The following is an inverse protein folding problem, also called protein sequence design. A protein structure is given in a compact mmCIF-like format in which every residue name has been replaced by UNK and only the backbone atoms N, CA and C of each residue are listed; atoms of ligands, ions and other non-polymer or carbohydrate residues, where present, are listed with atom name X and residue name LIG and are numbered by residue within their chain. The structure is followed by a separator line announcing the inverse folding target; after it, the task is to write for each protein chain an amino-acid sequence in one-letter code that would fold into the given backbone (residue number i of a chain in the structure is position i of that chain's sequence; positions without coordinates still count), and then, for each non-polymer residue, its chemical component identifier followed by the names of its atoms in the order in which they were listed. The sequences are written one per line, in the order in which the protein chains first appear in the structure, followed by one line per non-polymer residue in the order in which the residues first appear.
data_IF_928564112960
#
_entry.id   IF_928564112960
#
_cell.length_a   1.000
_cell.length_b   1.000
_cell.length_c   1.000
_cell.angle_alpha   90.00
_cell.angle_beta   90.00
_cell.angle_gamma   90.00
#
_symmetry.space_group_name_H-M   'P 1'
#
loop_
_entity.id
_entity.type
_entity.pdbx_description
1 polymer ?
#
# COMPACT_ATOMS: atom_id res chain seq x y z
N UNK A 1 7.46 21.19 9.74
CA UNK A 1 8.26 20.48 8.51
C UNK A 1 9.47 19.04 8.47
N UNK A 2 9.41 19.19 9.78
CA UNK A 2 10.87 17.93 10.32
C UNK A 2 9.72 16.50 9.58
N UNK A 3 10.18 15.76 8.57
CA UNK A 3 9.91 14.60 8.28
C UNK A 3 8.79 14.20 7.22
N UNK A 4 9.11 15.74 6.39
CA UNK A 4 8.45 15.50 4.81
C UNK A 4 9.82 16.40 3.74
N UNK A 5 10.08 14.88 3.11
CA UNK A 5 10.99 14.99 2.15
C UNK A 5 10.88 16.78 1.17
N UNK A 6 11.60 17.56 1.22
CA UNK A 6 12.15 18.96 0.71
C UNK A 6 11.71 20.07 0.81
N UNK A 7 12.49 21.15 0.57
CA UNK A 7 12.22 22.43 0.99
C UNK A 7 11.07 23.27 0.39
N UNK A 8 10.69 22.40 -0.85
CA UNK A 8 9.48 22.57 -1.60
C UNK A 8 7.98 22.41 -0.70
N UNK A 9 8.22 21.50 0.56
CA UNK A 9 6.72 20.99 0.74
C UNK A 9 6.63 22.12 2.22
N UNK A 10 8.04 23.21 2.62
CA UNK A 10 7.13 24.26 3.74
C UNK A 10 6.87 25.61 2.90
N UNK A 11 6.92 25.52 1.74
CA UNK A 11 6.14 26.72 0.87
C UNK A 11 4.90 26.47 0.90
N UNK A 12 4.37 25.53 0.77
CA UNK A 12 2.95 25.03 0.29
C UNK A 12 2.39 23.81 1.13
N UNK A 13 0.91 23.94 1.74
CA UNK A 13 0.12 22.55 2.01
C UNK A 13 -0.34 21.83 1.08
N UNK A 14 0.54 20.31 1.81
CA UNK A 14 -0.02 19.34 0.48
C UNK A 14 -0.89 18.42 1.26
N UNK A 15 -1.78 17.72 0.59
CA UNK A 15 -2.59 16.52 1.27
C UNK A 15 -2.26 15.57 0.26
N UNK A 16 -1.69 14.17 0.68
CA UNK A 16 -1.17 13.39 0.02
C UNK A 16 -2.72 12.09 0.06
N UNK A 17 -3.18 11.81 -0.61
CA UNK A 17 -4.39 11.00 -0.87
C UNK A 17 -3.98 10.01 -1.63
N UNK A 18 -4.77 8.91 -1.34
CA UNK A 18 -5.26 7.84 -2.28
C UNK A 18 -5.58 6.34 -1.55
N UNK A 19 -6.50 5.51 -2.10
CA UNK A 19 -6.90 4.45 -2.28
C UNK A 19 -6.27 3.27 -0.91
N UNK A 20 -6.26 2.48 -0.49
CA UNK A 20 -5.74 1.88 0.60
C UNK A 20 -5.53 0.21 0.04
N UNK A 21 -6.19 -0.15 -0.84
CA UNK A 21 -6.82 -1.44 -1.50
C UNK A 21 -6.84 -1.36 -2.89
N UNK A 22 -5.99 -1.12 -3.85
CA UNK A 22 -6.38 -0.57 -5.21
C UNK A 22 -6.53 -2.00 -5.66
N UNK A 23 -7.42 -2.36 -6.56
CA UNK A 23 -7.74 -3.66 -7.37
C UNK A 23 -6.35 -4.15 -8.82
N UNK A 24 -5.73 -2.72 -8.90
CA UNK A 24 -4.92 -2.55 -10.18
C UNK A 24 -3.94 -3.51 -9.76
N UNK A 25 -3.27 -4.73 -10.24
CA UNK A 25 -1.94 -5.48 -10.28
C UNK A 25 -0.95 -5.11 -11.33
N UNK A 26 0.63 -5.30 -10.57
CA UNK A 26 1.39 -5.49 -11.48
C UNK A 26 2.56 -6.42 -11.24
N UNK A 27 3.40 -6.34 -11.98
CA UNK A 27 4.72 -7.49 -11.43
C UNK A 27 5.78 -7.03 -11.58
N UNK A 28 7.28 -8.13 -11.14
CA UNK A 28 8.05 -8.07 -11.17
C UNK A 28 8.66 -8.73 -11.75
N UNK A 29 9.95 -8.73 -12.64
CA UNK A 29 10.73 -9.75 -13.83
C UNK A 29 12.06 -9.72 -13.34
N UNK A 30 12.47 -10.59 -13.59
CA UNK A 30 14.22 -10.59 -14.17
C UNK A 30 14.66 -10.20 -15.16
N UNK A 31 14.92 -9.53 -15.31
CA UNK A 31 15.52 -9.12 -16.55
C UNK A 31 16.62 -9.05 -17.42
N UNK A 32 17.77 -9.98 -16.75
CA UNK A 32 18.59 -10.99 -17.20
C UNK A 32 19.39 -11.62 -16.02
N UNK A 33 20.93 -12.56 -16.67
CA UNK A 33 21.31 -13.79 -16.16
C UNK A 33 21.90 -13.64 -14.27
N UNK A 34 22.79 -11.84 -14.64
CA UNK A 34 23.51 -10.92 -13.55
C UNK A 34 22.67 -10.75 -12.79
N UNK A 35 23.24 -10.62 -11.33
CA UNK A 35 22.64 -9.24 -10.47
C UNK A 35 22.93 -7.93 -10.79
N UNK A 36 23.63 -7.99 -11.73
CA UNK A 36 23.83 -5.97 -11.99
C UNK A 36 22.29 -6.01 -13.00
N UNK A 37 21.26 -6.61 -13.66
CA UNK A 37 20.39 -6.09 -14.18
C UNK A 37 19.43 -5.99 -13.48
N UNK A 38 19.01 -4.50 -13.50
CA UNK A 38 17.56 -4.16 -12.68
C UNK A 38 16.75 -4.68 -12.85
N UNK A 39 15.92 -5.34 -11.95
CA UNK A 39 14.64 -6.06 -12.16
C UNK A 39 13.51 -4.73 -13.39
N UNK A 40 12.90 -6.09 -14.13
CA UNK A 40 11.57 -4.86 -14.53
C UNK A 40 10.59 -4.75 -13.57
N UNK A 41 10.06 -3.65 -13.16
CA UNK A 41 9.19 -3.46 -12.24
C UNK A 41 7.83 -2.81 -13.48
N UNK A 42 6.69 -3.38 -13.27
CA UNK A 42 5.60 -2.65 -13.68
C UNK A 42 4.40 -2.74 -12.49
N UNK A 43 4.41 -1.64 -12.14
CA UNK A 43 2.88 -1.41 -11.35
C UNK A 43 1.59 -1.48 -11.97
N UNK A 44 1.51 -0.70 -12.80
CA UNK A 44 0.05 -0.79 -13.82
C UNK A 44 -0.92 -0.19 -13.13
N UNK A 45 -0.77 1.16 -12.36
CA UNK A 45 -1.76 1.80 -11.82
C UNK A 45 -3.03 1.88 -12.74
N UNK A 46 -4.27 2.51 -12.04
CA UNK A 46 -5.27 2.49 -12.62
C UNK A 46 -5.84 1.53 -13.47
N UNK A 47 -5.41 0.00 -13.56
CA UNK A 47 -6.05 -0.69 -14.51
C UNK A 47 -7.16 -0.92 -14.28
N UNK A 48 -7.58 -0.63 -13.20
CA UNK A 48 -9.14 -1.05 -13.43
C UNK A 48 -10.45 0.32 -12.78
N UNK A 49 -11.57 0.14 -13.62
CA UNK A 49 -12.58 0.79 -13.10
C UNK A 49 -12.88 1.12 -11.91
N UNK A 50 -12.84 0.44 -11.04
CA UNK A 50 -12.82 0.40 -9.33
C UNK A 50 -12.09 1.65 -8.94
N UNK A 51 -10.77 1.14 -9.74
CA UNK A 51 -9.12 2.33 -8.84
C UNK A 51 -9.71 3.84 -9.03
N UNK A 52 -10.10 4.05 -10.60
CA UNK A 52 -10.70 5.36 -10.90
C UNK A 52 -12.09 5.58 -10.02
N UNK A 53 -12.97 4.94 -9.69
CA UNK A 53 -14.06 5.40 -8.72
C UNK A 53 -13.81 5.85 -7.16
N UNK A 54 -12.38 4.94 -6.69
CA UNK A 54 -12.29 5.23 -5.23
C UNK A 54 -11.18 6.36 -6.06
N UNK A 55 -10.73 6.73 -7.05
CA UNK A 55 -9.90 8.26 -6.88
C UNK A 55 -10.59 9.22 -6.81
N UNK A 56 -11.83 9.17 -7.30
CA UNK A 56 -12.54 10.00 -7.48
C UNK A 56 -13.16 10.64 -6.04
N UNK A 57 -13.53 9.53 -5.18
CA UNK A 57 -14.06 9.61 -3.99
C UNK A 57 -12.65 10.52 -3.13
N UNK A 58 -12.05 9.79 -3.29
CA UNK A 58 -10.86 10.17 -2.63
C UNK A 58 -10.47 11.62 -2.59
N UNK A 59 -10.48 12.30 -3.85
CA UNK A 59 -10.27 13.65 -4.28
C UNK A 59 -11.41 14.17 -3.45
N UNK A 60 -12.70 14.22 -3.81
CA UNK A 60 -13.74 14.32 -3.50
C UNK A 60 -13.99 14.88 -1.72
N UNK A 61 -13.82 13.73 -1.27
CA UNK A 61 -13.87 13.76 0.20
C UNK A 61 -12.47 14.68 0.60
N UNK A 62 -11.30 14.69 -0.04
CA UNK A 62 -10.05 15.26 0.67
C UNK A 62 -10.64 17.06 0.35
N UNK A 63 -11.03 17.43 -0.53
CA UNK A 63 -11.92 18.51 -0.81
C UNK A 63 -12.75 18.83 -0.17
N UNK A 64 -13.54 17.62 0.14
CA UNK A 64 -14.78 18.26 1.73
C UNK A 64 -14.13 18.42 2.93
N UNK A 65 -13.45 17.56 2.95
CA UNK A 65 -12.17 18.07 4.38
C UNK A 65 -11.76 19.17 4.48
N UNK A 66 -10.95 19.76 3.44
CA UNK A 66 -10.29 20.74 3.50
C UNK A 66 -10.97 22.50 3.67
N UNK A 67 -12.30 21.96 2.89
CA UNK A 67 -13.71 23.14 2.70
C UNK A 67 -14.18 22.83 4.25
N UNK A 68 -14.08 22.14 5.37
CA UNK A 68 -14.97 22.25 6.56
C UNK A 68 -14.45 23.81 7.06
N UNK A 69 -15.12 24.28 7.70
CA UNK A 69 -14.99 25.80 8.14
C UNK A 69 -13.61 25.78 9.47
N UNK A 70 -13.33 24.88 9.80
CA UNK A 70 -12.14 24.94 10.96
C UNK A 70 -11.40 24.71 10.27
N UNK A 71 -11.08 25.18 9.24
CA UNK A 71 -9.55 25.43 8.77
C UNK A 71 -9.56 26.47 8.00
N UNK A 72 -10.53 27.31 8.17
CA UNK A 72 -10.73 28.64 7.12
C UNK A 72 -9.54 29.12 7.43
N UNK A 73 -9.12 29.97 8.52
CA UNK A 73 -8.03 30.61 8.82
C UNK A 73 -6.96 29.93 8.29
N UNK A 74 -6.61 28.77 7.59
CA UNK A 74 -5.21 28.30 7.37
C UNK A 74 -5.57 28.21 6.02
N UNK A 75 -6.65 28.09 5.36
CA UNK A 75 -6.27 27.86 3.79
C UNK A 75 -6.81 28.94 2.96
N UNK A 76 -5.52 29.44 1.78
CA UNK A 76 -5.88 29.55 0.66
C UNK A 76 -6.45 29.03 -0.45
N UNK A 77 -6.34 29.44 -1.26
CA UNK A 77 -7.24 28.75 -2.98
C UNK A 77 -6.30 27.67 -2.85
N UNK A 78 -6.83 26.73 -3.43
CA UNK A 78 -6.84 25.26 -4.13
C UNK A 78 -5.38 25.55 -5.10
N UNK A 79 -4.64 25.28 -5.29
CA UNK A 79 -3.82 25.03 -6.62
C UNK A 79 -4.04 23.79 -6.84
N UNK A 80 -3.97 22.73 -6.63
CA UNK A 80 -4.36 21.41 -7.14
C UNK A 80 -5.50 20.67 -6.51
N UNK A 81 -6.25 19.81 -7.59
CA UNK A 81 -5.96 19.56 -8.67
C UNK A 81 -6.96 20.86 -9.39
N UNK A 82 -7.34 21.76 -9.12
CA UNK A 82 -7.46 23.23 -9.94
C UNK A 82 -9.28 22.73 -10.77
N UNK A 83 -9.61 21.14 -10.62
CA UNK A 83 -10.34 21.06 -11.67
C UNK A 83 -11.91 20.87 -10.93
N UNK A 84 -13.22 20.83 -11.86
CA UNK A 84 -14.31 20.58 -11.33
C UNK A 84 -14.29 18.88 -11.15
N UNK A 85 -14.32 18.60 -10.02
CA UNK A 85 -14.57 17.17 -9.54
C UNK A 85 -16.37 16.21 -9.45
N UNK A 86 -17.13 17.61 -10.03
CA UNK A 86 -18.06 16.51 -10.71
C UNK A 86 -17.77 16.10 -12.26
N UNK A 87 -17.21 16.61 -13.08
CA UNK A 87 -16.73 15.55 -14.19
C UNK A 87 -15.79 14.63 -13.86
N UNK A 88 -16.60 13.37 -13.93
CA UNK A 88 -15.29 12.13 -13.89
C UNK A 88 -14.28 11.65 -15.09
N UNK A 89 -14.81 12.31 -16.15
CA UNK A 89 -13.78 12.64 -16.72
C UNK A 89 -12.45 13.35 -16.74
N UNK A 90 -12.72 14.30 -16.51
CA UNK A 90 -11.92 15.51 -16.23
C UNK A 90 -10.65 14.81 -14.74
N UNK A 91 -11.41 14.43 -13.74
CA UNK A 91 -10.77 13.65 -12.49
C UNK A 91 -10.02 12.32 -12.75
N UNK A 92 -10.64 11.98 -13.90
CA UNK A 92 -9.77 10.52 -14.49
C UNK A 92 -8.27 10.69 -15.45
N UNK A 93 -8.59 11.70 -15.96
CA UNK A 93 -7.57 12.63 -16.85
C UNK A 93 -6.22 13.02 -16.11
N UNK A 94 -6.78 13.40 -14.62
CA UNK A 94 -5.79 14.30 -13.97
C UNK A 94 -5.45 13.38 -13.17
N UNK A 95 -5.80 12.17 -12.53
CA UNK A 95 -5.34 11.28 -11.87
C UNK A 95 -4.50 10.63 -12.82
N UNK A 96 -4.57 10.08 -13.88
CA UNK A 96 -3.86 9.34 -14.51
C UNK A 96 -2.40 10.09 -15.20
N UNK A 97 -2.59 11.48 -15.14
CA UNK A 97 -1.38 12.24 -15.22
C UNK A 97 -0.43 12.42 -13.51
N UNK A 98 -0.80 12.30 -12.63
CA UNK A 98 -0.62 13.20 -11.62
C UNK A 98 -0.37 11.29 -10.23
N UNK A 99 -0.83 10.13 -10.59
CA UNK A 99 -0.32 9.50 -9.53
C UNK A 99 0.91 9.00 -9.65
N UNK A 100 1.28 8.73 -8.82
CA UNK A 100 2.62 8.13 -8.06
C UNK A 100 2.15 7.42 -6.90
N UNK A 101 3.52 6.36 -6.55
CA UNK A 101 3.97 5.18 -5.88
C UNK A 101 3.36 6.16 -4.43
N UNK A 102 2.95 5.40 -3.54
CA UNK A 102 3.16 5.43 -2.02
C UNK A 102 4.33 4.92 -1.21
N UNK A 103 5.03 4.54 -2.35
CA UNK A 103 6.51 3.84 -1.59
C UNK A 103 5.84 2.52 -1.05
N UNK A 104 4.98 1.70 -0.73
CA UNK A 104 4.88 0.43 -0.35
C UNK A 104 4.05 -0.91 -1.26
N UNK A 105 5.46 -0.81 -2.43
CA UNK A 105 5.01 -2.13 -2.89
C UNK A 105 4.70 -3.71 -1.88
N UNK A 106 4.02 -4.70 -2.44
CA UNK A 106 3.98 -5.71 -1.10
C UNK A 106 2.93 -6.51 -2.22
N UNK A 107 3.05 -7.91 -1.67
CA UNK A 107 2.53 -9.02 -2.02
C UNK A 107 2.65 -9.52 -2.95
N UNK A 108 4.03 -9.38 -3.21
CA UNK A 108 4.79 -10.44 -4.45
C UNK A 108 5.00 -11.90 -4.63
N UNK A 109 5.26 -12.04 -3.22
CA UNK A 109 5.37 -13.63 -2.95
C UNK A 109 4.75 -14.06 -1.71
N UNK A 110 3.00 -13.60 -1.97
CA UNK A 110 1.99 -13.90 -0.81
C UNK A 110 2.30 -15.09 0.55
N UNK A 111 1.75 -15.26 1.08
CA UNK A 111 1.79 -16.12 2.02
C UNK A 111 0.05 -16.59 1.61
N UNK A 112 -0.20 -17.87 2.09
CA UNK A 112 -0.87 -18.61 1.85
C UNK A 112 -1.42 -19.51 2.15
N UNK A 113 -2.86 -20.31 2.90
CA UNK A 113 -3.13 -21.71 2.85
C UNK A 113 -2.78 -22.58 1.97
N UNK A 114 -2.24 -24.66 2.23
CA UNK A 114 -1.84 -25.14 1.87
C UNK A 114 -2.75 -25.24 0.23
N UNK A 115 -3.57 -24.69 0.46
CA UNK A 115 -4.45 -25.20 -0.77
C UNK A 115 -4.60 -23.63 -1.05
N UNK A 116 -3.93 -23.05 -1.16
CA UNK A 116 -3.82 -21.94 -2.46
C UNK A 116 -2.51 -22.17 -3.02
N UNK A 117 -3.14 -21.60 -4.61
CA UNK A 117 -2.08 -22.11 -5.38
C UNK A 117 -1.36 -20.61 -5.98
N UNK A 118 -1.82 -19.70 -5.43
CA UNK A 118 -1.30 -18.51 -5.48
C UNK A 118 -0.01 -18.24 -4.41
N UNK A 119 0.04 -19.12 -3.92
CA UNK A 119 0.69 -18.22 -2.59
C UNK A 119 2.13 -18.61 -3.07
N UNK A 120 3.46 -18.61 -2.61
CA UNK A 120 4.71 -18.53 -2.81
C UNK A 120 5.39 -18.72 -1.56
N UNK A 121 4.68 -18.84 -0.43
CA UNK A 121 5.48 -18.67 1.11
C UNK A 121 4.53 -19.43 1.61
N UNK A 122 4.47 -20.34 3.01
CA UNK A 122 3.95 -20.85 3.55
C UNK A 122 3.51 -20.03 4.76
N UNK A 123 2.50 -20.40 6.26
CA UNK A 123 2.21 -19.53 7.07
C UNK A 123 3.68 -19.58 8.00
N UNK A 124 5.10 -19.88 8.02
CA UNK A 124 5.96 -20.28 8.22
C UNK A 124 6.85 -19.62 7.22
N UNK A 125 6.81 -18.86 6.48
CA UNK A 125 7.25 -17.58 5.73
C UNK A 125 8.46 -18.55 4.73
N UNK A 126 8.22 -19.89 4.54
CA UNK A 126 8.90 -20.90 3.97
C UNK A 126 8.30 -21.15 2.64
N UNK A 127 9.42 -20.96 1.56
CA UNK A 127 9.01 -21.06 0.04
C UNK A 127 8.64 -22.41 -0.30
N UNK A 128 7.60 -22.60 -0.97
CA UNK A 128 6.60 -24.08 -1.52
C UNK A 128 7.93 -23.81 -2.23
N UNK A 129 8.11 -25.57 -2.58
CA UNK A 129 9.00 -26.28 -3.39
C UNK A 129 10.42 -26.12 -3.32
N UNK A 130 10.91 -25.38 -1.88
CA UNK A 130 11.96 -25.55 -2.07
C UNK A 130 12.56 -25.41 -0.04
N UNK A 131 13.96 -25.79 -0.39
CA UNK A 131 13.66 -26.46 1.12
C UNK A 131 14.91 -25.43 1.79
N UNK A 132 14.97 -25.24 3.45
CA UNK A 132 15.89 -23.99 3.40
C UNK A 132 15.79 -22.85 3.29
N UNK A 133 14.00 -22.30 2.56
CA UNK A 133 14.29 -21.01 2.04
C UNK A 133 13.31 -20.37 2.83
N UNK A 134 13.21 -19.34 3.07
CA UNK A 134 12.06 -18.48 3.80
C UNK A 134 12.34 -16.72 2.99
N UNK A 135 11.13 -16.49 3.16
CA UNK A 135 10.95 -14.79 2.65
C UNK A 135 10.28 -14.16 3.95
N UNK A 136 11.08 -13.07 4.13
CA UNK A 136 10.59 -12.25 5.24
C UNK A 136 10.28 -10.70 5.13
N UNK A 137 9.76 -10.52 4.57
CA UNK A 137 9.78 -9.04 3.99
C UNK A 137 8.00 -8.82 3.79
N UNK A 138 7.68 -7.16 3.10
CA UNK A 138 6.60 -6.89 3.06
C UNK A 138 5.96 -7.58 2.09
N UNK A 139 6.60 -8.30 0.88
CA UNK A 139 6.50 -9.32 -0.47
C UNK A 139 5.36 -10.35 -0.09
N UNK A 140 5.39 -10.75 1.49
CA UNK A 140 4.61 -12.00 2.09
C UNK A 140 3.45 -11.49 2.30
N UNK A 141 2.43 -10.70 2.26
CA UNK A 141 1.63 -10.10 2.65
C UNK A 141 0.26 -10.79 1.94
N UNK A 142 -0.60 -11.24 1.94
CA UNK A 142 -2.12 -11.91 1.13
C UNK A 142 -2.12 -10.41 0.55
N UNK A 143 -2.41 -9.58 0.95
CA UNK A 143 -3.19 -8.36 0.51
C UNK A 143 -2.13 -7.49 1.21
N UNK A 144 -2.19 -6.57 0.41
CA UNK A 144 -2.00 -4.64 1.21
C UNK A 144 -3.01 -4.59 2.45
N UNK A 145 -2.05 -4.20 3.56
CA UNK A 145 -2.83 -3.63 4.61
C UNK A 145 -2.96 -2.62 4.31
N UNK A 146 -4.06 -2.17 5.65
CA UNK A 146 -5.01 -0.66 5.30
C UNK A 146 -3.93 0.48 6.10
N UNK A 147 -3.39 0.67 5.38
CA UNK A 147 -2.16 1.61 6.36
C UNK A 147 -1.00 1.78 5.75
N UNK A 148 0.42 2.25 6.13
CA UNK A 148 1.24 2.23 5.89
C UNK A 148 2.06 0.85 6.34
N UNK A 149 2.97 0.48 5.41
CA UNK A 149 3.87 -0.89 5.70
C UNK A 149 4.94 -1.05 6.80
N UNK A 150 5.52 -0.42 6.93
CA UNK A 150 6.67 -0.42 8.23
C UNK A 150 6.07 -1.14 9.83
N UNK A 151 4.85 -0.66 10.34
CA UNK A 151 4.25 -1.42 11.20
C UNK A 151 4.27 -3.20 11.25
N UNK A 152 3.55 -3.41 10.08
CA UNK A 152 3.05 -4.59 10.02
C UNK A 152 4.33 -5.41 9.59
N UNK A 153 5.42 -4.91 8.26
CA UNK A 153 6.71 -5.77 8.24
C UNK A 153 7.43 -5.89 9.32
N UNK A 154 7.48 -4.49 10.71
CA UNK A 154 8.91 -5.39 11.81
C UNK A 154 7.68 -6.24 12.14
N UNK A 155 6.34 -6.24 12.49
CA UNK A 155 5.69 -7.69 13.36
C UNK A 155 5.97 -8.71 12.62
N UNK A 156 5.85 -9.18 11.06
CA UNK A 156 6.22 -10.12 10.63
C UNK A 156 7.16 -10.74 10.62
N UNK A 157 8.28 -9.64 10.36
CA UNK A 157 9.88 -10.08 10.58
C UNK A 157 9.81 -10.55 11.65
N UNK A 158 9.16 -10.27 13.16
CA UNK A 158 9.76 -10.52 14.51
C UNK A 158 9.42 -11.53 14.77
N UNK A 159 8.50 -11.78 14.59
CA UNK A 159 7.52 -13.41 13.89
C UNK A 159 8.31 -14.28 13.66
N UNK A 160 8.72 -13.73 12.33
CA UNK A 160 9.58 -15.00 11.57
C UNK A 160 10.76 -15.25 11.80
N UNK A 161 11.32 -14.34 13.32
CA UNK A 161 12.78 -14.63 13.10
C UNK A 161 12.49 -15.58 14.59
N UNK A 162 11.15 -15.42 15.68
CA UNK A 162 10.98 -16.41 16.53
C UNK A 162 10.43 -17.64 15.86
N UNK A 163 10.42 -17.75 14.94
CA UNK A 163 9.85 -19.45 14.14
C UNK A 163 10.99 -19.54 13.46
N UNK A 164 11.96 -19.12 13.42
CA UNK A 164 13.37 -19.57 12.70
C UNK A 164 14.29 -20.11 13.87
N UNK A 165 13.96 -19.57 15.12
CA UNK A 165 14.80 -19.81 16.44
C UNK A 165 13.89 -20.66 16.92
N UNK A 166 13.07 -21.15 16.38
CA UNK A 166 12.34 -22.23 17.39
C UNK A 166 11.34 -22.02 18.97
N UNK A 167 11.25 -20.04 19.15
CA UNK A 167 10.82 -20.14 19.90
C UNK A 167 9.36 -19.91 19.97
N UNK A 168 8.52 -20.04 21.34
CA UNK A 168 7.27 -20.34 21.24
C UNK A 168 6.51 -18.62 21.21
N UNK A 169 5.37 -18.60 20.50
CA UNK A 169 4.95 -17.43 20.17
C UNK A 169 4.64 -16.51 21.59
N UNK A 170 4.42 -15.64 21.29
CA UNK A 170 4.68 -14.34 22.53
C UNK A 170 2.75 -14.45 22.57
N UNK A 171 2.89 -14.80 23.92
CA UNK A 171 0.80 -15.04 24.17
C UNK A 171 0.47 -13.28 24.55
N UNK A 172 -0.11 -13.08 23.57
CA UNK A 172 -1.01 -11.67 23.82
C UNK A 172 -2.04 -11.54 24.63
N UNK A 173 -1.85 -10.74 25.74
CA UNK A 173 -2.93 -10.88 26.33
C UNK A 173 -3.85 -9.46 26.71
N UNK A 174 -4.12 -9.34 25.18
CA UNK A 174 -4.56 -7.90 24.90
C UNK A 174 -6.04 -8.47 23.88
N UNK A 175 -7.04 -8.29 24.26
CA UNK A 175 -8.29 -8.00 23.85
C UNK A 175 -8.15 -7.98 21.68
N UNK A 176 -8.78 -9.12 21.26
CA UNK A 176 -8.89 -9.13 20.10
C UNK A 176 -10.13 -8.75 19.90
N UNK A 177 -10.26 -7.52 19.31
CA UNK A 177 -11.30 -6.77 18.67
C UNK A 177 -11.51 -7.28 17.29
N UNK A 178 -12.89 -8.22 17.26
CA UNK A 178 -13.55 -8.56 16.39
C UNK A 178 -14.73 -8.11 15.56
N UNK A 179 -14.72 -7.59 14.32
CA UNK A 179 -15.89 -7.21 13.68
C UNK A 179 -17.56 -7.88 13.59
N UNK A 180 -17.84 -7.83 14.29
CA UNK A 180 -19.12 -8.40 14.65
C UNK A 180 -19.88 -8.77 13.24
N UNK A 181 -19.86 -7.79 12.25
CA UNK A 181 -20.05 -8.01 10.90
C UNK A 181 -19.29 -8.93 10.26
N UNK A 182 -17.90 -8.98 10.77
CA UNK A 182 -17.37 -10.21 10.04
C UNK A 182 -17.62 -11.40 10.39
N UNK A 183 -18.11 -12.82 9.34
CA UNK A 183 -18.62 -14.05 9.44
C UNK A 183 -18.11 -14.67 8.66
#
# INVERSE_FOLDING_TARGET
CEGLVGSEMCIRDRVHVGPNKPDSRGHVRISGPDSIHEPFIQFNYLSTEKDLVDWRQCLRLTREILQQPALDEFRGGEIQPGIDLSDDAAVDAWVRRNVETAYHPSCSCRMGARNDERAVVDPQCRVRGLEGVRIVDSSIFPTIPNGNLNAPTIMVAERAADLILGKEPMQIDAPVWRDPAWR
#
